data_IF_452822108130
#
_entry.id   IF_452822108130
#
_cell.length_a   1.000
_cell.length_b   1.000
_cell.length_c   1.000
_cell.angle_alpha   90.00
_cell.angle_beta   90.00
_cell.angle_gamma   90.00
#
_symmetry.space_group_name_H-M   'P 1'
#
loop_
_entity.id
_entity.type
_entity.pdbx_description
1 polymer ?
#
# COMPACT_ATOMS: atom_id res chain seq x y z
N UNK A 1 -20.01 6.05 -25.13
CA UNK A 1 -20.69 4.49 -24.37
C UNK A 1 -18.60 4.38 -23.58
N UNK A 2 -18.33 4.61 -22.64
CA UNK A 2 -16.88 4.45 -22.51
C UNK A 2 -16.50 3.35 -22.15
N UNK A 3 -15.75 2.98 -23.33
CA UNK A 3 -15.31 1.60 -23.55
C UNK A 3 -14.26 1.14 -22.28
N UNK A 4 -14.58 0.47 -21.30
CA UNK A 4 -13.35 0.15 -20.59
C UNK A 4 -12.66 -1.39 -20.48
N UNK A 5 -11.38 -1.43 -21.44
CA UNK A 5 -10.89 -2.17 -21.83
C UNK A 5 -10.13 -3.00 -20.31
N UNK A 6 -9.70 -4.30 -20.03
CA UNK A 6 -8.78 -4.89 -19.30
C UNK A 6 -7.35 -5.03 -19.94
N UNK A 7 -6.47 -3.86 -18.91
CA UNK A 7 -5.52 -4.38 -18.88
C UNK A 7 -4.82 -5.65 -18.18
N UNK A 8 -3.74 -6.12 -19.69
CA UNK A 8 -3.13 -7.63 -19.11
C UNK A 8 -1.33 -7.31 -19.27
N UNK A 9 -1.44 -6.53 -20.10
CA UNK A 9 0.79 -6.66 -20.11
C UNK A 9 1.15 -6.46 -18.66
N UNK A 10 2.42 -6.65 -18.24
CA UNK A 10 3.05 -6.68 -16.90
C UNK A 10 3.88 -5.31 -17.55
N UNK A 11 4.00 -4.55 -18.37
CA UNK A 11 4.66 -3.31 -18.55
C UNK A 11 3.87 -2.55 -18.08
N UNK A 12 2.39 -2.42 -18.61
CA UNK A 12 1.30 -1.60 -19.04
C UNK A 12 1.23 -1.63 -17.20
N UNK A 13 1.13 -2.60 -16.60
CA UNK A 13 0.42 -2.45 -14.78
C UNK A 13 1.98 -1.52 -14.42
N UNK A 14 3.37 -1.99 -14.43
CA UNK A 14 4.24 -1.18 -14.06
C UNK A 14 4.07 0.39 -14.41
N UNK A 15 3.99 0.77 -15.59
CA UNK A 15 3.57 2.41 -16.20
C UNK A 15 1.93 2.44 -15.22
N UNK A 16 1.39 2.10 -15.51
CA UNK A 16 0.41 2.63 -14.44
C UNK A 16 0.79 3.05 -13.11
N UNK A 17 1.25 2.12 -12.31
CA UNK A 17 1.98 2.22 -11.31
C UNK A 17 3.07 3.74 -10.55
N UNK A 18 3.53 4.15 -11.58
CA UNK A 18 4.37 5.35 -11.90
C UNK A 18 3.61 6.36 -11.90
N UNK A 19 1.83 6.32 -12.52
CA UNK A 19 0.81 7.42 -12.58
C UNK A 19 0.62 7.80 -11.33
N UNK A 20 -0.15 8.62 -11.47
CA UNK A 20 -1.21 9.13 -10.06
C UNK A 20 -2.16 8.14 -9.13
N UNK A 21 -2.05 8.61 -8.09
CA UNK A 21 -1.83 7.95 -6.96
C UNK A 21 -3.63 7.83 -6.36
N UNK A 22 -4.48 7.72 -6.22
CA UNK A 22 -5.54 7.40 -5.14
C UNK A 22 -5.79 6.40 -4.21
N UNK A 23 -6.06 6.99 -2.75
CA UNK A 23 -6.20 5.72 -1.77
C UNK A 23 -7.29 5.71 -0.96
N UNK A 24 -8.46 4.88 -0.70
CA UNK A 24 -9.25 4.92 0.23
C UNK A 24 -8.89 3.29 1.09
N UNK A 25 -9.65 3.25 1.93
CA UNK A 25 -9.33 1.84 2.76
C UNK A 25 -9.59 0.77 1.93
N UNK A 26 -10.38 0.79 1.56
CA UNK A 26 -10.70 -0.61 0.27
C UNK A 26 -9.71 -0.79 -0.36
N UNK A 27 -9.43 0.49 -1.14
CA UNK A 27 -8.45 0.03 -2.55
C UNK A 27 -7.37 0.96 -2.76
N UNK A 28 -6.11 1.02 -3.41
CA UNK A 28 -5.54 1.64 -3.91
C UNK A 28 -5.69 1.82 -5.82
N UNK A 29 -5.92 3.09 -6.29
CA UNK A 29 -5.68 3.11 -7.60
C UNK A 29 -4.48 3.55 -7.98
N UNK A 30 -4.33 3.62 -8.83
CA UNK A 30 -3.28 3.95 -9.69
C UNK A 30 -3.14 4.40 -11.29
N UNK A 31 -3.06 5.51 -12.05
CA UNK A 31 -3.22 5.91 -12.93
C UNK A 31 -2.72 6.65 -14.05
N UNK A 32 -2.12 5.99 -15.34
CA UNK A 32 -1.57 7.25 -16.10
C UNK A 32 -2.61 7.32 -17.32
N UNK A 33 -2.06 8.77 -17.51
CA UNK A 33 -2.34 9.36 -18.73
C UNK A 33 -1.67 8.74 -20.22
N UNK A 34 -2.36 8.11 -20.87
CA UNK A 34 -1.93 7.48 -22.21
C UNK A 34 -1.92 8.92 -23.04
N UNK A 35 -0.41 8.51 -24.12
CA UNK A 35 -0.65 9.68 -25.33
C UNK A 35 -1.35 9.27 -26.30
N UNK A 36 -2.38 10.23 -27.75
CA UNK A 36 -2.63 10.10 -27.91
C UNK A 36 -2.41 9.11 -29.39
N UNK A 37 -1.24 9.08 -29.55
CA UNK A 37 -0.26 8.13 -30.25
C UNK A 37 -0.14 6.98 -30.29
N UNK A 38 -0.07 6.64 -28.89
CA UNK A 38 0.07 5.16 -28.40
C UNK A 38 -0.75 3.97 -29.09
N UNK A 39 0.48 3.18 -29.67
CA UNK A 39 -0.52 2.11 -30.15
C UNK A 39 -0.29 0.68 -28.79
N UNK A 40 -0.97 -0.11 -28.84
CA UNK A 40 -1.22 -1.38 -28.18
C UNK A 40 -1.76 -2.60 -29.19
N UNK A 41 -0.77 -3.20 -28.91
CA UNK A 41 -1.40 -4.72 -29.52
C UNK A 41 -1.27 -4.77 -31.68
N UNK A 42 -0.71 -3.40 -32.01
CA UNK A 42 -0.81 -2.75 -33.41
C UNK A 42 -1.61 -1.83 -33.31
N UNK A 43 -2.57 -1.28 -32.45
CA UNK A 43 -3.70 -0.73 -32.45
C UNK A 43 -3.97 0.12 -32.03
N UNK A 44 -4.10 1.58 -32.40
CA UNK A 44 -4.47 2.96 -31.65
C UNK A 44 -5.15 2.51 -30.05
N UNK A 45 -4.26 2.15 -29.08
CA UNK A 45 -4.64 2.17 -27.69
C UNK A 45 -5.79 3.30 -27.39
N UNK A 46 -7.28 3.30 -28.16
CA UNK A 46 -7.87 4.21 -27.42
C UNK A 46 -8.51 3.87 -25.90
N UNK A 47 -9.08 5.00 -25.53
CA UNK A 47 -9.97 4.60 -24.50
C UNK A 47 -9.06 4.09 -23.30
N UNK A 48 -9.80 3.12 -22.25
CA UNK A 48 -9.39 3.50 -20.49
C UNK A 48 -9.43 2.11 -20.38
N UNK A 49 -8.04 1.58 -20.25
CA UNK A 49 -7.59 0.39 -19.91
C UNK A 49 -7.75 -0.01 -18.53
N UNK A 50 -8.14 -1.45 -17.40
CA UNK A 50 -8.06 -1.34 -16.18
C UNK A 50 -7.74 -2.48 -15.97
N UNK A 51 -7.07 -2.57 -14.78
CA UNK A 51 -6.07 -4.12 -14.17
C UNK A 51 -6.67 -3.94 -12.87
N UNK A 52 -7.08 -5.15 -12.40
CA UNK A 52 -7.29 -5.45 -10.74
C UNK A 52 -6.09 -6.52 -10.49
N UNK A 53 -5.62 -5.76 -9.24
CA UNK A 53 -4.71 -6.48 -8.20
C UNK A 53 -5.21 -6.63 -7.13
N UNK A 54 -5.11 -7.67 -6.79
CA UNK A 54 -5.96 -8.63 -5.32
C UNK A 54 -4.11 -9.07 -4.51
N UNK A 55 -4.03 -8.38 -3.30
CA UNK A 55 -2.54 -8.74 -2.10
C UNK A 55 -3.40 -10.25 -2.13
N UNK A 56 -2.11 -11.10 -1.65
CA UNK A 56 -2.30 -11.97 -1.08
C UNK A 56 -2.80 -12.21 0.38
N UNK A 57 -2.44 -10.81 1.01
CA UNK A 57 -3.34 -10.29 2.81
C UNK A 57 -4.61 -9.95 2.49
N UNK A 58 -5.32 -10.51 1.56
CA UNK A 58 -6.82 -9.83 1.52
C UNK A 58 -7.52 -11.45 2.03
N UNK A 59 -6.63 -12.96 2.25
CA UNK A 59 -7.83 -14.27 2.20
C UNK A 59 -7.01 -15.22 1.29
N UNK A 60 -8.05 -16.31 1.08
CA UNK A 60 -8.30 -16.96 0.66
C UNK A 60 -8.61 -17.53 -0.99
N UNK A 61 -7.89 -17.65 -1.86
CA UNK A 61 -8.64 -17.78 -3.07
C UNK A 61 -9.69 -17.65 -3.37
N UNK A 62 -11.04 -18.16 -2.33
CA UNK A 62 -12.27 -17.93 -2.51
C UNK A 62 -12.69 -16.86 -2.43
N UNK A 63 -12.17 -15.73 -1.41
CA UNK A 63 -12.38 -14.12 -1.27
C UNK A 63 -11.59 -13.72 -2.04
N UNK A 64 -10.49 -13.83 -2.80
CA UNK A 64 -10.40 -13.04 -3.49
C UNK A 64 -10.66 -13.45 -5.25
N UNK A 65 -11.34 -14.32 -5.16
CA UNK A 65 -12.22 -14.77 -6.37
C UNK A 65 -13.25 -14.24 -6.23
N UNK A 66 -14.03 -13.91 -5.06
CA UNK A 66 -15.25 -13.04 -4.27
C UNK A 66 -15.11 -11.80 -4.77
N UNK A 67 -14.29 -10.94 -4.62
CA UNK A 67 -13.53 -9.62 -4.51
C UNK A 67 -13.53 -9.35 -6.32
N UNK A 68 -12.67 -10.06 -6.80
CA UNK A 68 -12.56 -9.85 -8.12
C UNK A 68 -14.07 -10.02 -9.16
N UNK A 69 -14.78 -10.62 -8.79
CA UNK A 69 -16.41 -10.63 -9.21
C UNK A 69 -17.13 -9.57 -8.98
N UNK A 70 -17.08 -9.61 -7.30
CA UNK A 70 -17.46 -7.66 -6.91
C UNK A 70 -16.99 -6.19 -7.78
N UNK A 71 -15.52 -6.77 -7.97
CA UNK A 71 -14.88 -5.41 -8.27
C UNK A 71 -15.30 -4.97 -10.49
N UNK A 72 -15.42 -6.35 -10.95
CA UNK A 72 -16.06 -6.52 -12.05
C UNK A 72 -17.60 -5.93 -12.34
N UNK A 73 -18.28 -6.44 -11.35
CA UNK A 73 -19.77 -5.89 -11.45
C UNK A 73 -19.97 -4.47 -11.12
N UNK A 74 -18.92 -3.95 -10.15
CA UNK A 74 -19.18 -2.55 -10.07
C UNK A 74 -18.49 -1.77 -11.11
N UNK A 75 -17.37 -2.17 -11.84
CA UNK A 75 -16.84 -1.47 -12.79
C UNK A 75 -17.86 -1.17 -14.14
N UNK A 76 -18.37 -1.83 -13.84
CA UNK A 76 -19.60 -1.72 -15.16
C UNK A 76 -20.53 -0.90 -14.42
N UNK A 77 -20.67 -0.73 -13.98
CA UNK A 77 -21.82 0.46 -13.27
C UNK A 77 -20.81 2.09 -13.12
N UNK A 78 -19.53 1.42 -13.01
CA UNK A 78 -19.01 2.97 -12.87
C UNK A 78 -18.26 3.64 -13.72
N UNK A 79 -18.77 2.31 -14.94
CA UNK A 79 -18.33 3.24 -16.57
C UNK A 79 -19.64 4.37 -17.16
N UNK A 80 -20.32 3.95 -17.04
CA UNK A 80 -21.65 4.72 -17.40
C UNK A 80 -20.89 6.39 -16.94
N UNK A 81 -20.05 6.68 -16.22
CA UNK A 81 -19.81 7.77 -16.10
C UNK A 81 -18.06 8.37 -16.06
N UNK A 82 -18.02 7.37 -16.53
CA UNK A 82 -15.85 7.11 -16.67
C UNK A 82 -15.38 7.90 -18.18
N UNK A 83 -14.44 8.91 -18.04
CA UNK A 83 -13.61 9.72 -19.22
C UNK A 83 -13.31 9.16 -20.46
N UNK A 84 -13.51 9.25 -21.55
CA UNK A 84 -13.46 8.80 -22.61
C UNK A 84 -12.00 8.98 -23.20
N UNK A 85 -11.19 8.91 -21.67
CA UNK A 85 -9.60 9.41 -22.42
C UNK A 85 -8.87 8.26 -22.38
N UNK A 86 -7.62 8.43 -23.28
CA UNK A 86 -6.75 7.27 -22.88
C UNK A 86 -5.69 7.43 -21.73
N UNK A 87 -6.00 6.50 -21.23
CA UNK A 87 -5.38 5.63 -20.01
C UNK A 87 -5.61 4.50 -19.08
N UNK A 88 -4.31 4.14 -18.34
CA UNK A 88 -4.08 2.78 -18.18
C UNK A 88 -4.17 3.11 -16.27
N UNK A 89 -5.47 2.12 -15.88
CA UNK A 89 -5.66 2.39 -14.59
C UNK A 89 -5.49 1.05 -13.51
N UNK A 90 -4.67 1.18 -12.55
CA UNK A 90 -4.38 -0.22 -11.71
C UNK A 90 -5.49 0.03 -10.36
N UNK A 91 -6.01 -0.98 -10.23
CA UNK A 91 -6.82 -0.68 -9.06
C UNK A 91 -6.23 -2.02 -8.19
N UNK A 92 -5.69 -1.92 -7.10
CA UNK A 92 -5.31 -2.71 -5.90
C UNK A 92 -6.05 -2.71 -4.61
N UNK A 93 -6.95 -4.01 -4.74
CA UNK A 93 -8.32 -4.44 -3.63
C UNK A 93 -7.39 -4.40 -2.21
N UNK A 94 -7.99 -4.01 -0.91
CA UNK A 94 -7.38 -4.10 -0.23
C UNK A 94 -8.34 -5.31 0.93
N UNK A 95 -8.22 -5.42 1.73
CA UNK A 95 -8.96 -6.53 3.05
C UNK A 95 -10.65 -6.29 2.94
N UNK A 96 -10.74 -4.67 3.96
CA UNK A 96 -12.09 -3.76 3.62
C UNK A 96 -13.09 -4.32 2.41
N UNK A 97 -12.52 -4.81 1.45
CA UNK A 97 -13.62 -4.62 -0.01
C UNK A 97 -14.21 -5.90 -0.19
N UNK A 98 -14.27 -6.81 0.77
CA UNK A 98 -15.02 -8.57 1.28
C UNK A 98 -16.31 -7.89 1.50
N UNK A 99 -16.08 -7.14 2.95
CA UNK A 99 -17.25 -6.56 3.40
C UNK A 99 -17.89 -5.39 3.79
N UNK A 100 -17.39 -4.51 2.78
CA UNK A 100 -18.03 -3.47 2.26
C UNK A 100 -19.35 -3.25 1.36
N UNK A 101 -19.91 -2.85 1.42
CA UNK A 101 -21.13 -2.54 0.35
C UNK A 101 -21.06 -2.27 -0.72
N UNK A 102 -21.62 -2.89 -1.94
CA UNK A 102 -21.40 -2.97 -3.10
C UNK A 102 -21.74 -1.06 -3.52
N UNK A 103 -22.89 -0.58 -3.35
CA UNK A 103 -22.89 0.90 -3.69
C UNK A 103 -21.12 2.20 -2.95
N UNK A 104 -21.00 1.58 -2.05
CA UNK A 104 -19.59 2.27 -1.22
C UNK A 104 -18.37 1.40 -2.60
N UNK A 105 -18.24 0.39 -2.65
CA UNK A 105 -17.60 0.23 -4.26
C UNK A 105 -17.31 0.73 -5.51
N UNK A 106 -18.83 0.62 -6.06
CA UNK A 106 -18.90 1.61 -7.09
C UNK A 106 -18.42 3.44 -7.03
N UNK A 107 -18.95 3.89 -5.94
CA UNK A 107 -18.83 4.96 -5.73
C UNK A 107 -17.30 4.88 -5.00
N UNK A 108 -16.58 4.33 -4.67
CA UNK A 108 -14.83 4.29 -4.47
C UNK A 108 -14.43 4.22 -5.75
N UNK A 109 -14.58 3.28 -6.69
CA UNK A 109 -14.10 3.21 -8.25
C UNK A 109 -14.18 4.41 -9.35
N UNK A 110 -15.55 4.90 -9.28
CA UNK A 110 -16.41 6.57 -9.86
C UNK A 110 -14.72 6.93 -9.24
N UNK A 111 -14.98 7.24 -7.95
CA UNK A 111 -14.01 8.52 -6.92
C UNK A 111 -12.45 8.49 -7.82
N UNK A 112 -11.54 7.06 -7.65
CA UNK A 112 -10.51 6.35 -7.96
C UNK A 112 -10.27 6.76 -9.49
N UNK A 113 -11.17 6.67 -10.36
CA UNK A 113 -11.15 6.73 -11.84
C UNK A 113 -11.08 8.35 -12.14
N UNK A 114 -11.70 9.31 -11.83
CA UNK A 114 -11.89 10.82 -11.80
C UNK A 114 -10.33 11.30 -11.24
N UNK A 115 -9.92 10.18 -10.05
CA UNK A 115 -8.98 11.12 -8.96
C UNK A 115 -7.85 10.78 -10.44
N UNK A 116 -7.35 9.43 -10.84
CA UNK A 116 -6.26 9.31 -11.46
C UNK A 116 -6.19 9.46 -13.18
N UNK A 117 -7.47 9.65 -13.47
CA UNK A 117 -7.78 10.15 -15.18
C UNK A 117 -7.72 11.53 -15.20
N UNK A 118 -7.44 12.44 -14.28
CA UNK A 118 -7.81 13.72 -14.30
C UNK A 118 -6.25 14.39 -14.86
N UNK A 119 -5.95 15.30 -15.48
CA UNK A 119 -5.10 15.81 -16.13
C UNK A 119 -4.12 16.47 -15.04
N UNK A 120 -2.73 16.04 -15.06
CA UNK A 120 -2.00 17.21 -14.18
C UNK A 120 -2.03 18.75 -13.80
N UNK A 121 -3.50 19.50 -13.17
CA UNK A 121 -3.01 20.40 -12.45
C UNK A 121 -1.80 20.17 -11.90
N UNK A 122 -1.42 22.01 -11.83
CA UNK A 122 -0.44 22.05 -11.02
C UNK A 122 0.04 21.64 -9.59
N UNK A 123 1.48 20.71 -8.92
CA UNK A 123 1.21 20.02 -8.51
C UNK A 123 0.42 20.06 -6.77
N UNK A 124 -0.57 19.68 -6.79
CA UNK A 124 -0.89 19.37 -4.98
C UNK A 124 -0.61 18.05 -4.69
N UNK A 125 0.83 18.28 -4.07
CA UNK A 125 1.01 17.19 -3.10
C UNK A 125 0.13 16.36 -1.65
N UNK A 126 -0.78 15.52 -2.70
CA UNK A 126 -1.48 15.01 -1.30
C UNK A 126 -1.74 13.83 -0.93
N UNK A 127 -0.73 13.17 -1.03
CA UNK A 127 -0.89 11.81 0.22
C UNK A 127 0.59 11.59 0.00
N UNK A 128 1.52 11.27 0.06
CA UNK A 128 2.79 10.77 0.56
C UNK A 128 2.54 10.54 1.78
N UNK A 129 1.49 9.58 2.42
CA UNK A 129 1.96 8.30 4.10
C UNK A 129 2.79 8.46 3.19
N UNK A 130 3.93 8.19 4.41
CA UNK A 130 5.29 7.46 4.94
C UNK A 130 5.29 6.04 4.88
N UNK A 131 5.90 5.29 4.03
CA UNK A 131 5.89 3.84 4.58
C UNK A 131 6.66 3.42 5.46
N UNK A 132 5.73 2.59 6.60
CA UNK A 132 6.85 2.39 8.01
C UNK A 132 7.03 1.01 7.99
N UNK A 133 7.89 0.89 6.98
CA UNK A 133 8.48 -0.22 6.64
C UNK A 133 10.67 -0.21 6.20
N UNK A 134 11.09 0.59 6.80
CA UNK A 134 12.38 0.02 7.35
C UNK A 134 12.77 1.02 8.31
N UNK A 135 12.91 0.76 9.42
CA UNK A 135 13.61 0.60 10.45
C UNK A 135 15.30 0.66 10.42
N UNK A 136 15.89 1.26 10.90
CA UNK A 136 17.39 1.29 11.09
C UNK A 136 17.77 0.45 11.67
N UNK A 137 18.46 -0.62 11.21
CA UNK A 137 19.01 -1.22 12.45
C UNK A 137 20.29 -1.04 13.03
N UNK A 138 20.15 -0.34 14.07
CA UNK A 138 21.11 0.47 14.92
C UNK A 138 21.92 -0.36 15.20
N UNK A 139 23.18 -0.10 14.92
CA UNK A 139 24.48 -0.81 14.96
C UNK A 139 24.56 -1.02 16.64
N UNK A 140 25.36 -1.98 16.85
CA UNK A 140 25.73 -2.32 18.26
C UNK A 140 27.44 -1.61 18.42
N UNK A 141 27.21 0.15 18.58
CA UNK A 141 28.69 0.41 19.15
C UNK A 141 28.61 0.51 20.63
N UNK A 142 29.64 -0.63 20.91
CA UNK A 142 31.04 -0.43 21.87
C UNK A 142 31.32 0.91 22.35
N UNK A 143 31.38 1.54 23.74
CA UNK A 143 32.28 2.62 24.08
C UNK A 143 33.42 1.55 24.87
N UNK A 144 34.80 1.38 24.36
CA UNK A 144 35.85 1.10 25.39
C UNK A 144 36.05 2.84 25.88
N UNK A 145 36.41 2.87 27.12
CA UNK A 145 37.10 3.61 27.77
C UNK A 145 37.02 3.56 29.40
N UNK A 146 38.26 3.16 29.92
CA UNK A 146 38.71 3.40 30.54
C UNK A 146 39.26 4.91 31.33
N UNK A 147 38.58 5.21 32.83
CA UNK A 147 39.69 5.88 34.12
C UNK A 147 39.46 5.29 35.44
N UNK A 148 41.06 5.07 35.89
CA UNK A 148 40.85 4.81 37.22
C UNK A 148 40.55 5.53 38.45
N UNK A 149 40.73 4.91 39.45
CA UNK A 149 41.78 5.13 40.81
C UNK A 149 41.30 4.49 41.97
N UNK A 150 42.00 3.99 42.77
CA UNK A 150 42.68 3.85 43.98
C UNK A 150 41.75 3.17 45.33
N UNK A 151 42.37 2.44 45.95
CA UNK A 151 42.24 1.63 47.07
C UNK A 151 43.11 2.46 48.15
N UNK A 152 43.01 2.39 49.88
CA UNK A 152 43.09 1.12 50.74
C UNK A 152 42.47 1.44 52.16
N UNK A 153 42.32 0.12 52.37
CA UNK A 153 41.50 -0.62 53.97
C UNK A 153 42.26 0.61 54.96
N UNK A 154 42.09 0.06 55.77
CA UNK A 154 41.04 -0.92 57.21
C UNK A 154 40.19 -1.37 58.09
N UNK A 155 40.18 -1.69 58.68
CA UNK A 155 39.20 -2.46 59.31
C UNK A 155 39.12 -1.41 61.24
N UNK A 156 38.60 -2.04 61.95
CA UNK A 156 37.82 -3.46 62.43
C UNK A 156 36.33 -2.93 63.36
N UNK A 157 35.55 -3.61 63.92
CA UNK A 157 35.23 -4.01 65.30
C UNK A 157 34.00 -4.88 65.19
N UNK A 158 33.42 -5.89 65.07
CA UNK A 158 33.51 -6.49 66.42
C UNK A 158 32.40 -6.61 66.89
N UNK A 159 31.41 -8.12 66.99
CA UNK A 159 30.60 -8.41 68.14
C UNK A 159 30.05 -10.16 67.53
N UNK A 160 30.11 -11.28 68.11
CA UNK A 160 29.61 -12.22 67.90
C UNK A 160 29.02 -12.23 69.45
N UNK A 161 28.25 -13.11 70.01
CA UNK A 161 27.98 -14.52 69.76
C UNK A 161 26.95 -15.43 70.01
N UNK A 162 27.45 -16.36 69.21
CA UNK A 162 26.02 -17.56 69.95
C UNK A 162 24.25 -18.22 69.91
N UNK A 163 24.57 -18.80 69.98
CA UNK A 163 23.09 -20.16 69.77
C UNK A 163 23.13 -21.17 68.79
N UNK A 164 23.11 -22.33 69.54
CA UNK A 164 22.37 -23.45 69.52
C UNK A 164 21.75 -23.90 68.41
N UNK A 165 22.10 -24.96 67.47
CA UNK A 165 21.81 -26.35 68.29
C UNK A 165 20.40 -26.99 67.23
N UNK A 166 20.30 -28.08 66.99
CA UNK A 166 19.45 -29.31 65.97
C UNK A 166 18.27 -29.71 66.43
N UNK A 167 17.77 -30.47 65.36
CA UNK A 167 16.27 -30.27 65.20
C UNK A 167 16.09 -31.32 63.76
#
# INVERSE_FOLDING_TARGET
MSTIRRLRRRPDFLAAAGGRRFHTERMSAQGRLREPDEERDGAPAEGLFLGFTITKRVGHATERNRIRRRLRSALALAADGAPEIGADVVVIARRPAIDAPFESLVEDLRRALRSVTRQPGPKSQSSDRPNPARGPRRGRDRPAGKSSSLKPSPSPVSMAPDGSTDG
#
